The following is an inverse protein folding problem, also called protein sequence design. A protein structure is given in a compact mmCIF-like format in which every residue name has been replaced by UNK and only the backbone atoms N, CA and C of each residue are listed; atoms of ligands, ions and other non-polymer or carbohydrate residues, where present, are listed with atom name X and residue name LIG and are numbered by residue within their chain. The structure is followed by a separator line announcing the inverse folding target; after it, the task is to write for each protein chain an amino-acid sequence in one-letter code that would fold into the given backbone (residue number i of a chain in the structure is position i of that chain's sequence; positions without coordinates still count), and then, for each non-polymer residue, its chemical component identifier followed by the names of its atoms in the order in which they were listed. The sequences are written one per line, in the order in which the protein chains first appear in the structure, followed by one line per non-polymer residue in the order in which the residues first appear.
data_IF_289770861295
#
_entry.id   IF_289770861295
#
_cell.length_a   1.000
_cell.length_b   1.000
_cell.length_c   1.000
_cell.angle_alpha   90.00
_cell.angle_beta   90.00
_cell.angle_gamma   90.00
#
_symmetry.space_group_name_H-M   'P 1'
#
loop_
_entity.id
_entity.type
_entity.pdbx_description
1 polymer ?
#
# COMPACT_ATOMS: atom_id res chain seq x y z
N UNK A 1 10.59 -7.75 22.81
CA UNK A 1 10.29 -8.65 22.05
C UNK A 1 8.77 -8.78 21.99
N UNK A 2 8.76 -10.37 22.73
CA UNK A 2 7.18 -10.70 23.13
C UNK A 2 6.11 -9.27 23.84
N UNK A 3 6.37 -8.21 24.65
CA UNK A 3 5.41 -7.54 24.90
C UNK A 3 5.26 -6.43 23.89
N UNK A 4 6.41 -5.76 23.07
CA UNK A 4 5.98 -5.07 22.21
C UNK A 4 5.25 -6.05 20.94
N UNK A 5 4.81 -7.08 20.73
CA UNK A 5 4.42 -8.40 19.30
C UNK A 5 3.09 -7.87 20.23
N UNK A 6 2.64 -8.66 21.39
CA UNK A 6 0.88 -7.86 22.10
C UNK A 6 0.90 -6.80 21.74
N UNK A 7 1.41 -5.79 21.98
CA UNK A 7 0.99 -4.84 21.77
C UNK A 7 0.87 -3.64 20.77
N UNK A 8 1.64 -4.50 19.51
CA UNK A 8 1.30 -3.72 18.24
C UNK A 8 -0.24 -4.82 17.75
N UNK A 9 -0.13 -6.14 18.01
CA UNK A 9 -1.26 -6.96 17.76
C UNK A 9 -2.54 -6.14 18.39
N UNK A 10 -2.72 -5.94 19.54
CA UNK A 10 -3.90 -5.16 20.65
C UNK A 10 -3.56 -3.70 19.84
N UNK A 11 -3.15 -3.01 19.08
CA UNK A 11 -3.03 -1.67 18.56
C UNK A 11 -3.96 -1.87 18.02
N UNK A 12 -3.42 -2.78 16.61
CA UNK A 12 -4.18 -2.81 15.49
C UNK A 12 -5.63 -3.60 15.36
N UNK A 13 -5.48 -4.39 16.44
CA UNK A 13 -6.41 -5.39 16.44
C UNK A 13 -7.99 -4.81 17.57
N UNK A 14 -7.58 -3.72 18.47
CA UNK A 14 -8.39 -2.51 18.86
C UNK A 14 -8.28 -1.03 18.54
N UNK A 15 -8.08 -1.07 17.08
CA UNK A 15 -8.32 0.43 16.63
C UNK A 15 -7.65 1.30 17.49
N UNK A 16 -6.35 1.49 18.19
CA UNK A 16 -5.69 2.45 19.01
C UNK A 16 -5.23 3.26 17.90
N UNK A 17 -5.58 4.13 17.13
CA UNK A 17 -4.52 4.61 15.91
C UNK A 17 -3.38 5.53 16.99
N UNK A 18 -4.31 6.53 17.78
CA UNK A 18 -3.88 7.72 18.67
C UNK A 18 -2.80 7.27 19.29
N UNK A 19 -2.81 6.10 19.81
CA UNK A 19 -1.75 5.29 20.59
C UNK A 19 -0.58 4.76 20.20
N UNK A 20 -0.66 4.81 18.80
CA UNK A 20 0.41 4.24 18.14
C UNK A 20 1.59 5.57 17.39
N UNK A 21 1.06 6.87 17.54
CA UNK A 21 1.99 7.35 17.24
C UNK A 21 2.53 8.26 18.88
N UNK A 22 1.95 8.22 19.94
CA UNK A 22 2.31 8.45 21.01
C UNK A 22 3.42 7.24 21.66
N UNK A 23 3.13 5.97 21.21
CA UNK A 23 4.26 4.55 21.36
C UNK A 23 5.66 4.76 20.57
N UNK A 24 5.47 5.42 19.17
CA UNK A 24 6.13 5.72 18.59
C UNK A 24 6.91 6.58 18.96
N UNK A 25 7.00 7.96 19.57
CA UNK A 25 7.17 8.77 20.12
C UNK A 25 7.99 8.40 21.19
N UNK A 26 6.99 7.42 22.36
CA UNK A 26 7.76 6.90 23.62
C UNK A 26 8.79 6.35 23.47
N UNK A 27 8.86 5.58 22.65
CA UNK A 27 9.48 3.95 22.65
C UNK A 27 11.37 4.57 22.22
N UNK A 28 11.63 3.69 23.71
CA UNK A 28 12.94 3.46 23.83
C UNK A 28 14.12 3.41 22.72
N UNK A 29 15.07 4.13 22.54
CA UNK A 29 16.21 3.82 21.48
C UNK A 29 16.50 2.37 21.77
N UNK A 30 16.43 1.23 20.87
CA UNK A 30 16.62 -0.08 21.06
C UNK A 30 17.98 -0.07 20.95
N UNK A 31 18.96 -1.05 21.50
CA UNK A 31 20.32 -1.05 21.09
C UNK A 31 20.75 -1.72 20.22
N UNK A 32 19.95 -2.45 19.50
CA UNK A 32 20.08 -3.36 17.85
C UNK A 32 19.29 -2.00 16.86
N UNK A 33 18.78 -0.91 17.30
CA UNK A 33 18.58 -0.14 16.57
C UNK A 33 19.74 0.38 15.11
N UNK A 34 21.06 -0.12 15.23
CA UNK A 34 21.86 0.20 14.47
C UNK A 34 21.46 -1.02 13.42
N UNK A 35 20.89 -2.48 13.83
CA UNK A 35 20.63 -3.16 12.79
C UNK A 35 19.32 -3.70 12.40
N UNK A 36 18.44 -3.14 13.15
CA UNK A 36 16.77 -3.30 13.03
C UNK A 36 16.35 -1.75 12.24
N UNK A 37 16.77 -0.92 13.09
CA UNK A 37 16.41 0.66 12.41
C UNK A 37 15.40 1.17 13.79
N UNK A 38 14.80 2.02 13.49
CA UNK A 38 14.14 2.57 14.36
C UNK A 38 12.91 2.01 15.00
N UNK A 39 12.20 2.73 15.69
CA UNK A 39 10.69 2.51 16.62
C UNK A 39 9.65 1.39 15.06
N UNK A 40 9.27 2.54 14.30
CA UNK A 40 8.69 2.18 13.12
C UNK A 40 9.25 0.55 12.38
N UNK A 41 10.46 1.04 11.82
CA UNK A 41 10.81 -0.04 10.77
C UNK A 41 11.05 -1.71 12.20
N UNK A 42 10.83 -1.35 13.29
CA UNK A 42 11.06 -2.92 13.91
C UNK A 42 9.46 -3.08 14.24
N UNK A 43 8.58 -2.09 14.12
CA UNK A 43 7.09 -2.50 13.94
C UNK A 43 6.36 -3.07 12.78
N UNK A 44 7.12 -2.57 11.45
CA UNK A 44 7.02 -3.02 10.20
C UNK A 44 7.60 -4.55 10.02
N UNK A 45 8.83 -4.86 10.49
CA UNK A 45 8.72 -6.08 10.42
C UNK A 45 8.32 -7.48 11.29
N UNK A 46 7.89 -6.86 12.54
CA UNK A 46 6.61 -7.84 13.42
C UNK A 46 5.58 -7.96 12.46
N UNK A 47 4.83 -6.79 11.79
CA UNK A 47 3.50 -6.46 11.40
C UNK A 47 3.31 -7.15 9.92
N UNK A 48 5.01 -7.68 9.40
CA UNK A 48 4.98 -8.47 8.18
C UNK A 48 5.01 -9.77 8.60
N UNK A 49 6.08 -10.39 10.10
CA UNK A 49 5.66 -11.42 10.16
C UNK A 49 4.73 -11.79 10.44
N UNK A 50 3.76 -11.15 11.19
CA UNK A 50 2.42 -11.64 11.87
C UNK A 50 1.74 -12.00 10.39
N UNK A 51 1.81 -11.07 9.44
CA UNK A 51 0.64 -11.16 7.92
C UNK A 51 1.33 -12.66 7.95
N UNK A 52 2.28 -13.05 7.70
CA UNK A 52 3.00 -14.00 6.54
C UNK A 52 2.45 -15.82 7.69
N UNK A 53 2.26 -15.70 8.57
CA UNK A 53 1.53 -16.30 9.84
C UNK A 53 -0.17 -16.02 9.92
N UNK A 54 -0.24 -15.39 9.84
CA UNK A 54 -1.94 -15.05 9.44
C UNK A 54 -2.68 -15.81 8.45
N UNK A 55 -3.38 -16.94 8.38
CA UNK A 55 -4.36 -17.40 7.93
C UNK A 55 -5.49 -17.61 7.79
N UNK A 56 -6.21 -16.15 8.66
CA UNK A 56 -7.51 -16.06 8.99
C UNK A 56 -8.22 -14.84 7.86
N UNK A 57 -8.94 -15.26 7.31
CA UNK A 57 -9.06 -13.76 5.89
C UNK A 57 -9.83 -12.21 6.98
N UNK A 58 -10.89 -12.33 7.81
CA UNK A 58 -11.42 -11.27 7.96
C UNK A 58 -10.54 -10.69 8.97
N UNK A 59 -9.18 -11.04 9.74
CA UNK A 59 -8.35 -10.63 10.75
C UNK A 59 -7.10 -9.92 9.65
N UNK A 60 -6.91 -10.66 8.45
CA UNK A 60 -5.98 -10.16 7.46
C UNK A 60 -6.39 -8.97 7.00
N UNK A 61 -7.70 -9.22 6.47
CA UNK A 61 -8.43 -7.67 5.69
C UNK A 61 -8.27 -6.54 6.71
N UNK A 62 -8.71 -6.75 8.04
CA UNK A 62 -8.32 -5.54 9.34
C UNK A 62 -7.08 -4.93 9.02
N UNK A 63 -6.27 -6.33 9.36
CA UNK A 63 -5.29 -5.45 9.10
C UNK A 63 -4.75 -4.48 8.44
N UNK A 64 -4.62 -5.06 6.66
CA UNK A 64 -4.59 -4.91 5.26
C UNK A 64 -5.10 -3.18 5.43
N UNK A 65 -6.72 -3.06 5.98
CA UNK A 65 -7.38 -2.19 6.41
C UNK A 65 -6.21 -0.89 7.03
N UNK A 66 -5.87 -1.10 8.32
CA UNK A 66 -5.00 -0.30 9.01
C UNK A 66 -3.73 0.18 8.76
N UNK A 67 -3.29 -1.05 7.84
CA UNK A 67 -1.58 -0.33 7.09
C UNK A 67 -1.42 0.71 6.54
N UNK A 68 -2.69 1.20 6.40
CA UNK A 68 -2.40 3.03 5.41
C UNK A 68 -2.08 3.95 6.83
N UNK A 69 -1.99 3.49 7.84
CA UNK A 69 -1.65 4.74 9.13
C UNK A 69 -0.47 4.55 8.94
N UNK A 70 0.49 4.05 8.15
CA UNK A 70 2.16 4.09 7.79
C UNK A 70 2.36 4.98 6.93
N UNK A 71 1.24 5.82 6.23
CA UNK A 71 1.76 6.02 5.54
C UNK A 71 2.64 7.35 5.93
N UNK A 72 3.74 8.34 5.38
CA UNK A 72 4.47 8.85 5.75
C UNK A 72 5.96 8.54 6.82
N UNK A 73 5.82 7.10 7.02
CA UNK A 73 6.68 6.75 8.04
C UNK A 73 8.28 6.60 7.55
N UNK A 74 9.21 7.26 8.07
CA UNK A 74 10.40 7.27 7.36
C UNK A 74 10.68 5.90 8.04
N UNK A 75 10.68 4.74 6.84
CA UNK A 75 11.29 3.56 6.91
C UNK A 75 12.67 3.26 6.07
N UNK A 76 13.04 2.59 6.84
CA UNK A 76 14.63 1.27 5.71
C UNK A 76 14.37 1.29 4.61
N UNK A 77 15.47 1.47 3.48
CA UNK A 77 15.06 0.94 2.41
C UNK A 77 14.60 -0.69 2.42
N UNK A 78 15.54 -1.37 3.39
CA UNK A 78 14.98 -3.22 3.60
C UNK A 78 14.27 -3.32 4.30
N UNK A 79 13.72 -2.79 4.99
CA UNK A 79 12.12 -2.74 5.77
C UNK A 79 11.18 -2.66 4.60
N UNK A 80 10.53 -1.65 4.23
CA UNK A 80 10.22 -1.11 3.01
C UNK A 80 10.10 -1.76 1.97
N UNK A 81 11.20 -2.89 1.34
CA UNK A 81 11.39 -3.78 0.34
C UNK A 81 10.83 -5.03 0.84
N UNK A 82 10.77 -5.88 2.05
CA UNK A 82 10.53 -6.82 2.81
C UNK A 82 8.72 -6.72 2.93
N UNK A 83 8.52 -5.31 3.35
CA UNK A 83 6.90 -4.82 3.24
C UNK A 83 6.18 -4.78 1.69
N UNK A 84 7.10 -4.66 0.93
CA UNK A 84 6.05 -4.42 -0.45
C UNK A 84 6.47 -5.56 -1.15
N UNK A 85 7.28 -6.86 -0.47
CA UNK A 85 7.54 -8.12 -1.58
C UNK A 85 6.46 -9.47 -0.67
N UNK A 86 6.19 -8.75 0.70
CA UNK A 86 4.75 -9.36 1.35
C UNK A 86 3.82 -8.89 0.89
N UNK A 87 3.22 -7.48 0.75
CA UNK A 87 2.36 -6.92 -0.06
C UNK A 87 1.76 -7.64 -1.40
N UNK A 88 2.95 -8.25 -2.31
CA UNK A 88 2.86 -8.51 -3.90
C UNK A 88 2.30 -9.33 -3.75
N UNK A 89 3.10 -10.37 -2.35
CA UNK A 89 2.33 -11.94 -2.76
C UNK A 89 0.80 -11.65 -2.51
N UNK A 90 0.12 -10.87 -1.73
CA UNK A 90 -0.97 -10.97 -1.54
C UNK A 90 -2.14 -10.35 -2.65
N UNK A 91 -1.20 -9.92 -3.76
CA UNK A 91 -1.93 -9.19 -4.75
C UNK A 91 -2.03 -9.96 -5.92
N UNK A 92 -1.06 -11.07 -5.89
CA UNK A 92 -0.72 -11.48 -7.22
C UNK A 92 -2.08 -12.77 -7.13
N UNK A 93 -2.33 -12.77 -8.61
CA UNK A 93 -3.71 -13.66 -9.10
C UNK A 93 -2.67 -15.21 -9.12
N UNK A 94 -3.33 -16.06 -8.24
CA UNK A 94 -3.06 -17.18 -8.32
C UNK A 94 -3.87 -18.34 -8.59
N UNK A 95 -3.17 -19.38 -8.07
CA UNK A 95 -4.43 -20.70 -7.86
C UNK A 95 -5.43 -20.93 -6.62
N UNK A 96 -6.14 -22.05 -6.44
CA UNK A 96 -7.00 -22.11 -5.56
C UNK A 96 -6.47 -22.01 -3.96
N UNK A 97 -5.39 -21.60 -3.57
CA UNK A 97 -4.71 -21.40 -2.65
C UNK A 97 -4.22 -20.03 -1.92
N UNK A 98 -4.73 -19.34 -3.16
CA UNK A 98 -4.31 -17.49 -3.29
C UNK A 98 -5.60 -16.97 -2.24
N UNK A 99 -4.74 -15.90 -1.73
CA UNK A 99 -5.78 -14.93 -1.31
C UNK A 99 -7.18 -14.53 -1.85
N UNK A 100 -7.87 -14.23 -0.97
CA UNK A 100 -9.29 -14.43 -1.99
C UNK A 100 -9.72 -12.51 -2.73
N UNK A 101 -10.62 -12.68 -3.43
CA UNK A 101 -10.51 -11.03 -4.43
C UNK A 101 -10.43 -9.85 -3.11
N UNK A 102 -11.49 -10.16 -2.31
CA UNK A 102 -11.33 -9.08 -1.17
C UNK A 102 -10.06 -8.79 -0.53
N UNK A 103 -9.11 -9.70 -0.33
CA UNK A 103 -7.83 -9.60 0.11
C UNK A 103 -6.69 -8.51 -1.00
N UNK A 104 -7.05 -9.37 -2.06
CA UNK A 104 -5.92 -8.71 -2.82
C UNK A 104 -6.67 -7.53 -3.18
N UNK A 105 -7.99 -7.26 -3.24
CA UNK A 105 -8.16 -5.56 -3.36
C UNK A 105 -8.09 -4.64 -2.27
N UNK A 106 -7.64 -4.80 -1.06
CA UNK A 106 -7.27 -4.43 0.05
C UNK A 106 -5.71 -4.11 0.36
N UNK A 107 -4.90 -5.52 0.02
CA UNK A 107 -3.49 -5.56 -0.44
C UNK A 107 -3.30 -4.21 -1.44
N UNK A 108 -4.07 -4.27 -2.53
CA UNK A 108 -3.93 -3.05 -3.57
C UNK A 108 -4.16 -1.51 -3.08
N UNK A 109 -4.69 -1.56 -2.32
CA UNK A 109 -5.26 -0.22 -1.92
C UNK A 109 -4.09 0.27 -0.25
N UNK A 110 -3.74 -0.49 -0.11
CA UNK A 110 -2.66 -0.57 1.69
C UNK A 110 -1.32 -0.16 0.22
N UNK A 111 -1.19 -1.00 -0.52
CA UNK A 111 0.62 -0.38 -1.58
C UNK A 111 0.01 0.62 -1.93
N UNK A 112 -0.98 0.78 -2.36
CA UNK A 112 -1.04 2.57 -3.48
C UNK A 112 -0.74 3.56 -2.32
N UNK A 113 -1.62 3.35 -1.11
CA UNK A 113 -1.06 4.09 0.55
C UNK A 113 0.27 4.33 0.58
N UNK A 114 1.00 3.17 0.97
CA UNK A 114 2.31 3.21 1.05
C UNK A 114 3.31 3.25 0.20
N UNK A 115 3.10 3.26 -0.79
CA UNK A 115 4.27 3.75 -1.84
C UNK A 115 3.46 4.29 -3.24
N UNK A 116 3.15 5.42 -2.80
CA UNK A 116 2.96 6.69 -4.33
C UNK A 116 3.54 6.11 -5.36
N UNK A 117 4.73 6.51 -5.34
CA UNK A 117 5.63 6.24 -6.81
C UNK A 117 5.18 5.36 -6.95
N UNK A 118 4.92 3.95 -6.81
CA UNK A 118 5.37 2.99 -7.47
C UNK A 118 3.52 2.76 -8.42
N UNK A 119 2.72 2.98 -8.36
CA UNK A 119 1.26 2.91 -8.81
C UNK A 119 1.21 2.71 -10.38
N UNK A 120 1.61 4.01 -11.03
CA UNK A 120 1.47 3.93 -12.56
C UNK A 120 2.45 2.69 -13.13
N UNK A 121 3.40 2.39 -12.91
CA UNK A 121 4.32 1.08 -13.46
C UNK A 121 3.75 -0.02 -13.44
N UNK A 122 2.98 -0.32 -12.40
CA UNK A 122 2.36 -1.60 -10.89
C UNK A 122 0.99 -1.97 -12.19
N UNK A 123 0.39 -0.66 -12.40
CA UNK A 123 -1.15 -0.93 -12.88
C UNK A 123 -0.42 -1.62 -14.97
N UNK A 124 0.26 -0.58 -15.25
CA UNK A 124 0.82 -0.62 -16.25
C UNK A 124 1.20 -2.20 -16.86
N UNK A 125 2.06 -2.75 -15.64
CA UNK A 125 2.84 -3.97 -15.43
C UNK A 125 1.37 -5.16 -16.02
N UNK A 126 0.87 -5.22 -15.07
CA UNK A 126 -0.23 -5.88 -14.85
C UNK A 126 -1.03 -5.41 -16.16
N UNK A 127 -1.26 -4.84 -16.33
CA UNK A 127 -2.02 -5.05 -17.72
C UNK A 127 -1.69 -4.94 -19.11
N UNK A 128 -0.11 -4.84 -19.20
CA UNK A 128 0.98 -5.73 -19.97
C UNK A 128 0.54 -7.08 -20.16
N UNK A 129 0.61 -7.95 -18.77
CA UNK A 129 0.43 -9.31 -18.76
C UNK A 129 -1.22 -9.98 -19.20
N UNK A 130 -2.30 -8.88 -18.92
CA UNK A 130 -3.80 -9.57 -19.15
C UNK A 130 -3.86 -9.14 -20.55
N UNK A 131 -2.47 -7.66 -21.33
CA UNK A 131 -2.95 -7.76 -22.72
C UNK A 131 -2.13 -8.65 -23.76
N UNK A 132 -1.52 -9.85 -22.62
CA UNK A 132 -0.74 -10.50 -23.60
C UNK A 132 -1.19 -11.86 -23.64
N UNK A 133 -2.38 -12.13 -23.10
CA UNK A 133 -3.38 -13.03 -23.29
C UNK A 133 -4.36 -13.08 -24.58
N UNK A 134 -4.01 -13.68 -25.69
CA UNK A 134 -4.93 -12.72 -26.80
C UNK A 134 -6.06 -12.89 -27.16
N UNK A 135 -6.76 -13.77 -26.10
CA UNK A 135 -8.29 -13.63 -26.18
C UNK A 135 -9.11 -12.74 -25.58
N UNK A 136 -8.29 -11.75 -24.61
CA UNK A 136 -9.73 -10.30 -24.27
C UNK A 136 -8.57 -9.17 -24.33
N UNK A 137 -7.80 -8.98 -25.61
CA UNK A 137 -7.23 -8.02 -25.46
C UNK A 137 -7.81 -6.24 -26.15
N UNK A 138 -8.94 -6.87 -26.91
CA UNK A 138 -9.30 -5.53 -27.55
C UNK A 138 -10.54 -4.79 -26.54
N UNK A 139 -10.87 -5.44 -25.94
CA UNK A 139 -11.89 -4.91 -24.52
C UNK A 139 -11.18 -4.00 -23.57
N UNK A 140 -10.03 -4.25 -23.28
CA UNK A 140 -8.68 -4.21 -21.94
C UNK A 140 -8.50 -2.82 -22.42
N UNK A 141 -7.93 -2.90 -23.52
CA UNK A 141 -7.02 -2.31 -24.39
C UNK A 141 -7.66 -1.09 -24.35
N UNK A 142 -8.92 -0.96 -24.80
CA UNK A 142 -10.17 -0.18 -24.88
C UNK A 142 -10.14 0.82 -23.95
N UNK A 143 -10.43 -0.29 -23.23
CA UNK A 143 -11.15 0.72 -21.30
C UNK A 143 -9.75 1.76 -21.24
N UNK A 144 -8.84 1.10 -20.87
CA UNK A 144 -7.29 2.13 -20.88
C UNK A 144 -6.67 3.16 -21.77
N UNK A 145 -7.39 2.95 -23.31
CA UNK A 145 -7.45 4.04 -24.37
C UNK A 145 -8.09 5.28 -23.71
N UNK A 146 -9.47 4.43 -23.56
CA UNK A 146 -10.23 5.40 -23.06
C UNK A 146 -10.39 6.66 -21.61
N UNK A 147 -9.61 5.38 -21.00
CA UNK A 147 -9.29 6.04 -19.80
C UNK A 147 -7.91 6.94 -20.00
N UNK A 148 -6.84 6.79 -20.70
CA UNK A 148 -5.94 7.90 -20.87
C UNK A 148 -6.72 9.19 -21.84
N UNK A 149 -7.14 8.88 -22.45
CA UNK A 149 -8.24 10.46 -22.88
C UNK A 149 -8.80 10.87 -22.48
N UNK A 150 -9.42 10.47 -21.68
CA UNK A 150 -9.93 11.33 -20.23
C UNK A 150 -8.91 11.76 -19.73
N UNK A 151 -8.36 11.10 -19.29
CA UNK A 151 -7.34 11.95 -18.11
C UNK A 151 -6.79 12.86 -19.01
N UNK A 152 -5.83 12.94 -20.03
CA UNK A 152 -5.78 13.76 -20.50
C UNK A 152 -6.49 14.95 -21.31
N UNK A 153 -7.67 14.73 -21.65
CA UNK A 153 -8.73 15.91 -21.72
C UNK A 153 -9.22 16.05 -20.28
N UNK A 154 -8.91 15.86 -19.61
CA UNK A 154 -9.42 16.26 -17.70
C UNK A 154 -8.18 17.46 -17.78
N UNK A 155 -6.98 17.24 -17.65
CA UNK A 155 -5.72 17.89 -17.80
C UNK A 155 -5.78 19.01 -18.50
N UNK A 156 -6.44 19.44 -19.88
CA UNK A 156 -6.16 20.10 -20.77
C UNK A 156 -7.38 21.35 -20.49
N UNK A 157 -8.62 20.88 -19.99
CA UNK A 157 -9.59 21.42 -19.76
C UNK A 157 -9.03 21.99 -18.14
N UNK A 158 -8.50 21.47 -17.61
CA UNK A 158 -8.00 22.27 -16.44
C UNK A 158 -6.95 23.00 -16.30
N UNK A 159 -6.17 23.01 -17.17
CA UNK A 159 -5.20 23.62 -17.32
C UNK A 159 -5.62 25.27 -18.41
N UNK A 160 -6.91 25.10 -19.52
CA UNK A 160 -7.74 25.59 -19.73
C UNK A 160 -8.17 27.08 -18.67
N UNK A 161 -9.11 26.13 -17.98
CA UNK A 161 -9.90 26.63 -16.99
C UNK A 161 -8.49 27.71 -15.85
N UNK A 162 -7.55 26.97 -15.72
CA UNK A 162 -6.44 27.61 -14.78
C UNK A 162 -5.86 29.20 -15.72
N UNK A 163 -5.91 28.76 -16.87
CA UNK A 163 -5.46 30.00 -17.86
C UNK A 163 -6.61 31.16 -17.85
N UNK A 164 -7.61 30.93 -17.34
CA UNK A 164 -8.60 31.65 -17.74
C UNK A 164 -9.48 32.25 -16.10
N UNK A 165 -8.64 31.77 -15.27
CA UNK A 165 -8.72 32.61 -13.93
C UNK A 165 -7.64 33.54 -13.64
N UNK A 166 -6.61 33.20 -14.51
CA UNK A 166 -5.39 34.46 -14.18
C UNK A 166 -5.81 36.06 -15.24
N UNK A 167 -7.15 36.74 -14.99
CA UNK A 167 -7.46 38.35 -15.57
C UNK A 167 -7.68 38.85 -13.88
N UNK A 168 -6.75 39.42 -13.20
CA UNK A 168 -6.92 40.62 -12.29
C UNK A 168 -6.47 40.13 -11.53
N UNK A 169 -4.58 40.18 -10.94
CA UNK A 169 -4.04 40.96 -10.20
C UNK A 169 -3.00 41.97 -10.86
N UNK A 170 -3.66 43.40 -10.95
CA UNK A 170 -3.13 44.49 -11.87
C UNK A 170 -3.44 45.49 -10.46
#
# INVERSE_FOLDING_TARGET
IVVVNLLQSLIFFYNSVDRLDSFLRNSPEFPNAFLVGGAGDFLVIELTDQLQKLKVEPVLLHYLSQMKILQGMELRMTTSTRLKACLYSFTSPGGPMYPTRAVRHAAWDALDSLFPVGRYPRHLISLFFRLLYPWYWPSSCWNFVVSCIKAVLYSIIRLIFSRREKPRQS
#
